data_IF_429480422894
#
_entry.id   IF_429480422894
#
_cell.length_a   1.000
_cell.length_b   1.000
_cell.length_c   1.000
_cell.angle_alpha   90.00
_cell.angle_beta   90.00
_cell.angle_gamma   90.00
#
_symmetry.space_group_name_H-M   'P 1'
#
loop_
_entity.id
_entity.type
_entity.pdbx_description
1 polymer ?
#
# COMPACT_ATOMS: atom_id res chain seq x y z
N UNK A 1 -43.69 -3.83 37.82
CA UNK A 1 -42.40 -3.67 37.09
C UNK A 1 -42.77 -2.98 35.23
N UNK A 2 -42.57 -1.73 35.32
CA UNK A 2 -42.92 -1.21 33.50
C UNK A 2 -40.87 -1.02 33.41
N UNK A 3 -40.71 -2.08 32.17
CA UNK A 3 -39.16 -1.62 31.88
C UNK A 3 -39.23 -0.46 30.92
N UNK A 4 -38.35 0.43 31.16
CA UNK A 4 -38.28 1.54 30.11
C UNK A 4 -37.86 0.87 28.68
N UNK A 5 -38.91 1.36 27.27
CA UNK A 5 -38.55 1.24 26.45
C UNK A 5 -37.10 2.16 26.04
N UNK A 6 -36.17 2.16 25.81
CA UNK A 6 -35.11 3.07 24.96
C UNK A 6 -35.36 3.61 24.19
N UNK A 7 -35.72 4.16 24.04
CA UNK A 7 -36.32 4.88 22.78
C UNK A 7 -35.04 5.17 21.69
N UNK A 8 -34.16 4.75 20.89
CA UNK A 8 -33.11 4.81 20.30
C UNK A 8 -33.45 5.84 18.94
N UNK A 9 -33.81 6.71 19.04
CA UNK A 9 -34.18 8.02 18.34
C UNK A 9 -33.28 9.15 18.76
N UNK A 10 -31.85 8.84 19.47
CA UNK A 10 -31.14 10.19 19.63
C UNK A 10 -30.23 10.56 18.15
N UNK A 11 -31.09 11.86 17.48
CA UNK A 11 -30.34 13.11 17.04
C UNK A 11 -29.87 12.35 15.61
N UNK A 12 -31.12 12.07 14.70
CA UNK A 12 -30.11 12.00 13.06
C UNK A 12 -30.31 13.83 12.92
N UNK A 13 -29.22 13.51 12.73
CA UNK A 13 -28.97 15.49 11.84
C UNK A 13 -29.56 15.62 10.25
N UNK A 14 -29.74 17.05 10.53
CA UNK A 14 -30.67 17.14 9.09
C UNK A 14 -29.76 16.53 7.48
N UNK A 15 -30.69 16.05 7.33
CA UNK A 15 -30.46 15.58 5.58
C UNK A 15 -29.07 16.26 4.84
N UNK A 16 -28.85 17.52 4.49
CA UNK A 16 -28.86 18.26 3.59
C UNK A 16 -27.11 19.03 4.25
N UNK A 17 -26.15 18.25 4.92
CA UNK A 17 -24.78 18.49 5.17
C UNK A 17 -24.39 17.80 5.64
N UNK A 18 -24.29 16.13 5.40
CA UNK A 18 -23.46 15.20 5.40
C UNK A 18 -22.17 15.33 4.44
N UNK A 19 -21.14 15.71 5.39
CA UNK A 19 -19.60 15.63 4.63
C UNK A 19 -19.39 14.10 4.18
N UNK A 20 -19.54 14.11 2.32
CA UNK A 20 -18.95 12.85 2.28
C UNK A 20 -17.93 12.65 2.16
N UNK A 21 -17.35 12.58 3.77
CA UNK A 21 -15.71 11.59 3.16
C UNK A 21 -15.66 10.35 2.85
N UNK A 22 -16.17 9.99 2.49
CA UNK A 22 -15.81 8.50 1.11
C UNK A 22 -15.70 9.12 0.00
N UNK A 23 -16.52 10.43 -0.75
CA UNK A 23 -15.87 11.40 -1.53
C UNK A 23 -14.79 11.51 -1.62
N UNK A 24 -14.43 12.37 -0.33
CA UNK A 24 -13.24 13.00 -0.20
C UNK A 24 -12.04 12.05 0.04
N UNK A 25 -12.33 11.06 0.46
CA UNK A 25 -11.04 10.12 0.35
C UNK A 25 -10.52 9.44 -0.81
N UNK A 26 -11.92 9.09 -1.82
CA UNK A 26 -11.56 8.83 -3.11
C UNK A 26 -11.01 9.84 -4.00
N UNK A 27 -10.93 10.83 -3.47
CA UNK A 27 -10.70 12.30 -4.96
C UNK A 27 -9.54 12.58 -4.31
N UNK A 28 -9.17 12.44 -2.80
CA UNK A 28 -7.73 12.75 -2.62
C UNK A 28 -6.92 11.48 -3.14
N UNK A 29 -6.98 9.93 -2.95
CA UNK A 29 -6.83 8.66 -3.86
C UNK A 29 -6.10 9.28 -4.84
N UNK A 30 -7.29 9.57 -5.51
CA UNK A 30 -7.14 9.51 -7.23
C UNK A 30 -6.24 10.86 -7.67
N UNK A 31 -6.30 12.12 -6.77
CA UNK A 31 -5.11 12.80 -6.77
C UNK A 31 -3.74 12.46 -6.68
N UNK A 32 -3.72 11.45 -5.62
CA UNK A 32 -2.42 11.18 -5.08
C UNK A 32 -1.87 9.77 -5.67
N UNK A 33 -3.02 9.22 -7.09
CA UNK A 33 -2.22 8.55 -7.90
C UNK A 33 -2.46 9.42 -9.05
N UNK A 34 -2.87 10.03 -9.31
CA UNK A 34 -2.07 11.45 -10.92
C UNK A 34 -1.09 11.80 -10.32
N UNK A 35 -0.36 11.99 -9.04
CA UNK A 35 1.18 12.32 -9.13
C UNK A 35 2.33 11.08 -9.08
N UNK A 36 1.32 10.35 -9.02
CA UNK A 36 1.93 8.91 -8.50
C UNK A 36 2.87 7.84 -10.05
N UNK A 37 3.63 9.15 -10.87
CA UNK A 37 4.12 8.86 -12.02
C UNK A 37 5.30 8.29 -11.63
N UNK A 38 6.12 7.79 -13.15
CA UNK A 38 7.03 6.41 -12.89
C UNK A 38 8.37 6.98 -11.82
N UNK A 39 8.18 8.38 -11.79
CA UNK A 39 9.94 8.91 -11.60
C UNK A 39 9.57 9.92 -10.35
N UNK A 40 8.34 9.34 -9.67
CA UNK A 40 7.55 9.85 -8.04
C UNK A 40 8.72 9.35 -6.81
N UNK A 41 9.94 9.91 -6.52
CA UNK A 41 10.10 9.85 -5.07
C UNK A 41 9.38 8.81 -4.37
N UNK A 42 9.78 7.91 -4.07
CA UNK A 42 9.01 7.11 -2.84
C UNK A 42 8.88 7.81 -2.07
N UNK A 43 7.69 8.73 -1.10
CA UNK A 43 7.82 9.69 -0.04
C UNK A 43 8.09 8.56 0.89
N UNK A 44 8.94 9.30 2.03
CA UNK A 44 9.80 8.87 3.12
C UNK A 44 8.31 8.69 4.23
N UNK A 45 7.95 7.71 4.70
CA UNK A 45 7.04 7.40 5.80
C UNK A 45 7.50 8.69 7.02
N UNK A 46 6.40 9.49 7.23
CA UNK A 46 6.65 10.77 8.23
C UNK A 46 6.40 9.63 9.58
N UNK A 47 5.75 9.06 9.69
CA UNK A 47 5.56 8.37 10.93
C UNK A 47 4.36 6.50 10.90
N UNK A 48 4.77 5.91 12.00
CA UNK A 48 4.14 4.52 11.43
C UNK A 48 2.82 4.54 11.18
N UNK A 49 2.40 3.60 10.24
CA UNK A 49 1.40 3.33 9.41
C UNK A 49 0.07 2.59 10.67
N UNK A 50 0.40 2.36 11.66
CA UNK A 50 0.08 1.57 12.85
C UNK A 50 -0.42 2.42 14.12
N UNK A 51 0.35 3.46 14.20
CA UNK A 51 0.14 5.08 14.95
C UNK A 51 -0.76 5.79 14.77
N UNK A 52 -0.72 5.68 13.18
CA UNK A 52 -1.42 7.04 12.32
C UNK A 52 -2.89 5.88 11.93
N UNK A 53 -3.47 4.82 11.84
CA UNK A 53 -4.29 3.81 12.06
C UNK A 53 -5.25 4.15 13.38
N UNK A 54 -4.46 4.01 14.24
CA UNK A 54 -4.66 3.99 15.82
C UNK A 54 -5.64 5.83 15.79
N UNK A 55 -5.06 6.48 15.75
CA UNK A 55 -4.77 8.14 15.68
C UNK A 55 -6.44 8.15 15.07
N UNK A 56 -6.74 7.85 13.72
CA UNK A 56 -8.12 7.54 12.59
C UNK A 56 -8.76 7.04 13.86
N UNK A 57 -8.86 5.71 13.99
CA UNK A 57 -9.59 4.96 14.92
C UNK A 57 -10.02 5.76 16.16
N UNK A 58 -9.48 6.00 16.67
CA UNK A 58 -9.61 7.01 18.42
C UNK A 58 -10.78 8.40 18.05
N UNK A 59 -10.39 8.62 17.03
CA UNK A 59 -10.94 10.24 16.23
C UNK A 59 -12.14 9.80 15.73
N UNK A 60 -12.67 9.07 15.21
CA UNK A 60 -13.72 8.27 14.80
C UNK A 60 -14.49 7.90 15.60
N UNK A 61 -14.05 7.09 16.98
CA UNK A 61 -14.42 6.73 18.24
C UNK A 61 -15.69 7.74 18.54
N UNK A 62 -15.16 9.27 18.76
CA UNK A 62 -15.25 10.57 19.22
C UNK A 62 -16.18 11.19 18.25
N UNK A 63 -16.13 10.87 16.78
CA UNK A 63 -17.14 11.51 15.79
C UNK A 63 -17.90 10.50 15.86
N UNK A 64 -18.27 9.59 16.86
CA UNK A 64 -19.57 8.38 16.96
C UNK A 64 -20.13 8.81 18.14
N UNK A 65 -19.68 8.86 19.53
CA UNK A 65 -20.09 8.58 20.36
C UNK A 65 -19.94 10.27 21.36
N UNK A 66 -19.47 11.02 20.51
CA UNK A 66 -19.60 12.26 21.36
C UNK A 66 -21.22 12.81 21.16
N UNK A 67 -21.48 13.88 22.51
CA UNK A 67 -23.18 14.26 22.49
C UNK A 67 -23.07 15.51 21.49
N UNK A 68 -21.59 16.73 21.54
CA UNK A 68 -21.38 17.55 20.68
C UNK A 68 -21.34 17.39 19.38
N UNK A 69 -22.18 17.98 18.73
CA UNK A 69 -21.94 18.13 16.69
C UNK A 69 -20.82 18.66 16.50
N UNK A 70 -20.33 19.91 16.74
CA UNK A 70 -19.19 20.41 16.81
C UNK A 70 -17.83 19.86 17.03
N UNK A 71 -18.07 19.17 17.96
CA UNK A 71 -16.60 17.78 18.31
C UNK A 71 -16.68 16.59 17.36
N UNK A 72 -17.95 16.28 16.86
CA UNK A 72 -17.98 15.20 16.26
C UNK A 72 -17.59 15.57 14.45
N UNK A 73 -17.92 16.65 14.31
CA UNK A 73 -17.29 17.61 13.05
C UNK A 73 -16.08 17.13 12.95
N UNK A 74 -15.42 18.18 13.92
CA UNK A 74 -14.17 18.34 13.76
C UNK A 74 -13.55 16.85 14.13
N UNK A 75 -13.72 16.27 14.67
CA UNK A 75 -12.72 14.67 14.53
C UNK A 75 -13.06 14.11 13.43
N UNK A 76 -14.31 13.73 12.47
CA UNK A 76 -14.48 13.79 11.73
C UNK A 76 -13.43 13.79 10.15
N UNK A 77 -13.48 15.61 9.96
CA UNK A 77 -12.40 16.13 9.41
C UNK A 77 -11.09 15.32 9.93
N UNK A 78 -10.79 16.06 11.21
CA UNK A 78 -9.36 15.09 11.62
C UNK A 78 -9.19 13.48 11.49
N UNK A 79 -10.11 12.83 11.52
CA UNK A 79 -9.83 11.11 11.05
C UNK A 79 -9.41 11.35 9.54
N UNK A 80 -10.37 12.46 8.42
CA UNK A 80 -10.08 12.39 7.21
C UNK A 80 -8.70 12.60 6.61
N UNK A 81 -8.28 13.59 7.19
CA UNK A 81 -6.51 14.23 7.05
C UNK A 81 -6.03 13.20 7.56
N UNK A 82 -5.74 12.26 8.61
CA UNK A 82 -4.76 11.31 8.75
C UNK A 82 -5.02 10.14 8.03
N UNK A 83 -6.05 10.19 7.53
CA UNK A 83 -6.47 8.51 6.71
C UNK A 83 -6.41 9.40 5.10
N UNK A 84 -6.23 10.33 5.00
CA UNK A 84 -5.34 10.75 3.66
C UNK A 84 -3.79 10.56 3.59
N UNK A 85 -3.18 10.39 4.57
CA UNK A 85 -1.69 10.14 4.79
C UNK A 85 -1.15 9.04 4.65
N UNK A 86 -2.12 8.04 5.24
CA UNK A 86 -2.22 6.60 4.90
C UNK A 86 -2.86 6.10 3.60
N UNK A 87 -3.33 6.64 3.09
CA UNK A 87 -3.79 6.44 1.57
C UNK A 87 -2.93 6.70 0.55
N UNK A 88 -1.97 7.95 1.15
CA UNK A 88 -0.87 8.58 0.21
C UNK A 88 0.39 7.13 0.07
N UNK A 89 0.13 6.66 1.34
CA UNK A 89 1.41 5.42 1.60
C UNK A 89 0.93 4.11 0.90
N UNK A 90 -0.46 3.71 0.96
CA UNK A 90 -0.72 2.39 -0.23
C UNK A 90 -0.33 2.69 -1.67
N UNK A 91 -0.04 3.64 -2.24
CA UNK A 91 0.07 3.34 -3.35
C UNK A 91 1.82 3.49 -3.51
N UNK A 92 2.57 4.07 -2.77
CA UNK A 92 3.65 3.41 -2.33
C UNK A 92 4.08 1.90 -2.44
N UNK A 93 3.33 1.48 -1.74
CA UNK A 93 3.49 -0.03 -0.99
C UNK A 93 3.08 -0.55 -2.69
N UNK A 94 1.84 -0.54 -2.97
CA UNK A 94 1.66 -1.15 -4.03
C UNK A 94 2.42 -0.97 -5.52
N UNK A 95 3.35 0.00 -5.67
CA UNK A 95 4.41 0.17 -6.40
C UNK A 95 5.51 -0.64 -5.70
N UNK A 96 5.99 -0.64 -4.76
CA UNK A 96 7.13 -1.72 -3.96
C UNK A 96 7.07 -2.81 -4.15
N UNK A 97 5.57 -3.24 -4.22
CA UNK A 97 5.23 -4.72 -4.29
C UNK A 97 5.52 -5.01 -5.55
N UNK A 98 4.95 -4.29 -6.48
CA UNK A 98 5.47 -5.03 -7.55
C UNK A 98 6.60 -4.76 -8.86
N UNK A 99 7.41 -3.52 -7.99
CA UNK A 99 8.49 -3.64 -8.24
C UNK A 99 9.54 -5.24 -7.69
N UNK A 100 9.44 -5.14 -6.60
CA UNK A 100 10.01 -6.28 -6.14
C UNK A 100 10.09 -7.70 -6.89
N UNK A 101 8.43 -7.73 -7.25
CA UNK A 101 7.93 -8.81 -7.64
C UNK A 101 8.44 -9.02 -9.35
N UNK A 102 8.90 -8.09 -10.13
CA UNK A 102 9.86 -7.75 -11.51
C UNK A 102 10.84 -8.10 -11.48
N UNK A 103 11.71 -7.76 -10.04
CA UNK A 103 13.26 -7.84 -9.50
C UNK A 103 13.20 -9.09 -9.34
N UNK A 104 12.05 -9.90 -8.62
CA UNK A 104 12.07 -11.49 -8.49
C UNK A 104 12.19 -12.03 -9.58
N UNK A 105 11.67 -11.92 -10.49
CA UNK A 105 11.05 -12.54 -12.12
C UNK A 105 12.63 -12.18 -12.59
N UNK A 106 13.29 -11.66 -12.85
CA UNK A 106 14.20 -10.72 -13.41
C UNK A 106 15.42 -12.16 -13.00
N UNK A 107 15.25 -12.06 -11.52
CA UNK A 107 16.39 -12.62 -10.37
C UNK A 107 16.53 -14.57 -11.47
N UNK A 108 15.85 -14.57 -11.55
CA UNK A 108 15.00 -16.43 -11.88
C UNK A 108 15.51 -16.39 -13.29
N UNK A 109 15.37 -15.19 -14.22
CA UNK A 109 15.47 -15.31 -15.77
C UNK A 109 17.46 -15.31 -15.80
N UNK A 110 17.81 -14.82 -14.74
CA UNK A 110 19.01 -14.43 -14.87
C UNK A 110 19.69 -15.55 -14.48
N UNK A 111 19.57 -16.25 -13.28
CA UNK A 111 20.24 -17.27 -12.61
C UNK A 111 19.78 -18.88 -14.42
N UNK A 112 18.77 -18.71 -14.41
CA UNK A 112 18.35 -20.09 -16.07
C UNK A 112 19.45 -19.61 -16.80
N UNK A 113 19.95 -17.88 -17.30
CA UNK A 113 20.18 -17.79 -18.22
C UNK A 113 22.10 -18.10 -17.90
N UNK A 114 22.59 -17.98 -16.54
CA UNK A 114 23.77 -17.81 -16.19
C UNK A 114 23.71 -19.86 -16.26
N UNK A 115 23.32 -20.48 -16.16
CA UNK A 115 23.01 -22.21 -15.63
C UNK A 115 23.49 -22.35 -17.60
N UNK A 116 22.64 -21.81 -17.81
CA UNK A 116 22.52 -22.33 -19.87
C UNK A 116 24.13 -22.09 -20.22
N UNK A 117 24.51 -21.12 -19.79
CA UNK A 117 25.72 -20.00 -20.44
C UNK A 117 27.00 -21.30 -19.78
N UNK A 118 26.80 -21.36 -18.60
CA UNK A 118 27.52 -22.60 -17.80
C UNK A 118 27.60 -24.10 -19.15
N UNK A 119 26.81 -24.50 -18.72
CA UNK A 119 26.74 -25.86 -19.56
C UNK A 119 26.95 -25.70 -20.82
N UNK A 120 26.91 -24.73 -21.29
CA UNK A 120 27.29 -23.78 -22.86
C UNK A 120 28.86 -24.35 -22.83
N UNK A 121 29.31 -23.31 -22.29
CA UNK A 121 31.22 -23.69 -21.28
C UNK A 121 31.89 -25.12 -21.08
N UNK A 122 30.81 -25.82 -20.02
CA UNK A 122 31.11 -26.83 -20.23
C UNK A 122 31.51 -27.74 -21.03
N UNK A 123 30.61 -27.52 -22.55
CA UNK A 123 30.10 -28.71 -23.37
C UNK A 123 31.47 -28.23 -24.64
N UNK A 124 32.10 -26.76 -24.92
CA UNK A 124 32.87 -26.37 -25.62
C UNK A 124 34.44 -27.03 -24.92
N UNK A 125 34.30 -26.49 -23.12
CA UNK A 125 35.18 -27.20 -23.23
C UNK A 125 35.76 -28.59 -23.02
N UNK A 126 34.71 -29.95 -23.43
CA UNK A 126 35.00 -30.78 -23.45
C UNK A 126 35.14 -31.22 -24.93
N UNK A 127 34.23 -30.58 -25.65
CA UNK A 127 34.48 -30.89 -27.39
C UNK A 127 36.43 -30.39 -27.44
N UNK A 128 36.77 -29.34 -27.03
CA UNK A 128 38.17 -29.14 -27.39
C UNK A 128 38.98 -29.59 -26.86
N UNK A 129 38.85 -30.18 -25.65
CA UNK A 129 39.68 -31.57 -24.88
C UNK A 129 39.44 -32.98 -25.93
N UNK A 130 38.27 -33.31 -26.49
CA UNK A 130 38.13 -34.50 -27.07
C UNK A 130 38.95 -34.01 -28.40
N UNK A 131 38.97 -32.73 -28.94
CA UNK A 131 39.14 -32.55 -29.91
C UNK A 131 41.19 -32.24 -30.08
N UNK A 132 41.49 -32.48 -29.37
CA UNK A 132 43.52 -32.95 -28.96
C UNK A 132 44.10 -33.97 -29.20
N UNK A 133 44.29 -34.20 -30.58
CA UNK A 133 44.97 -35.35 -30.59
C UNK A 133 45.98 -36.04 -29.53
N UNK A 134 45.85 -37.18 -29.20
CA UNK A 134 46.64 -37.55 -28.04
C UNK A 134 48.32 -37.63 -28.53
N UNK A 135 49.18 -36.89 -28.60
CA UNK A 135 50.48 -37.24 -28.81
C UNK A 135 50.75 -38.07 -28.18
N UNK A 136 51.04 -39.12 -28.79
CA UNK A 136 51.35 -40.03 -27.34
C UNK A 136 52.22 -40.61 -28.55
N UNK A 137 53.94 -40.53 -27.75
CA UNK A 137 54.78 -40.81 -29.01
C UNK A 137 55.16 -42.53 -28.83
#
# INVERSE_FOLDING_TARGET
MMQPQVDLRLGQPPADSWKDYGQQIAAIYERELAKSGEDTITPVPTENPLYMLKVVADLIGVAVTHENPFVRTTNGDASVLALSEVARWLLAFQRIARERDELLQNRVEWETERRRLMESLERISRSVEESQPSTVE
#
